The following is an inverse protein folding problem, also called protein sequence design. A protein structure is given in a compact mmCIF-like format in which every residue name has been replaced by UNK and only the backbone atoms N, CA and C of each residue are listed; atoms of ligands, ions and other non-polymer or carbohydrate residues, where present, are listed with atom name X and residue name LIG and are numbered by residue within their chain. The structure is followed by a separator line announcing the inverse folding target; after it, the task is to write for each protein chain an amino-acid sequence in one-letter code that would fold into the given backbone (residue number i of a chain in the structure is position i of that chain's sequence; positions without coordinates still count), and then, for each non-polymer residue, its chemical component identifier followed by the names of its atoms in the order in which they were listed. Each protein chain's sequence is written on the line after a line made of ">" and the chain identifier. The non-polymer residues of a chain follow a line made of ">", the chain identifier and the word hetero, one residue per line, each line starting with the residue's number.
data_IF_991971587678
#
_entry.id   IF_991971587678
#
_cell.length_a   1.000
_cell.length_b   1.000
_cell.length_c   1.000
_cell.angle_alpha   90.00
_cell.angle_beta   90.00
_cell.angle_gamma   90.00
#
_symmetry.space_group_name_H-M   'P 1'
#
loop_
_entity.id
_entity.type
_entity.pdbx_description
1 polymer ?
#
# COMPACT_ATOMS: atom_id res chain seq x y z
N UNK A 1 -0.96 -55.02 -24.92
CA UNK A 1 -2.01 -53.73 -25.42
C UNK A 1 -3.26 -54.68 -25.06
N UNK A 2 -4.55 -53.68 -24.17
CA UNK A 2 -4.38 -52.42 -23.91
C UNK A 2 -4.77 -53.25 -22.76
N UNK A 3 -5.18 -51.88 -21.25
CA UNK A 3 -6.19 -50.69 -21.17
C UNK A 3 -5.62 -50.29 -20.02
N UNK A 4 -5.39 -48.77 -19.54
CA UNK A 4 -4.98 -48.11 -18.87
C UNK A 4 -6.26 -47.86 -17.86
N UNK A 5 -6.40 -48.24 -16.87
CA UNK A 5 -7.29 -47.72 -15.97
C UNK A 5 -6.82 -47.57 -14.73
N UNK A 6 -7.60 -46.12 -14.56
CA UNK A 6 -7.68 -45.72 -13.33
C UNK A 6 -7.28 -45.38 -11.63
N UNK A 7 -5.81 -45.00 -12.16
CA UNK A 7 -5.41 -44.13 -11.20
C UNK A 7 -5.43 -42.62 -11.38
N UNK A 8 -5.74 -42.32 -10.13
CA UNK A 8 -5.80 -40.76 -9.98
C UNK A 8 -7.08 -39.83 -10.98
N UNK A 9 -8.17 -39.46 -10.32
CA UNK A 9 -9.37 -39.02 -9.63
C UNK A 9 -9.61 -38.52 -8.66
N UNK A 10 -9.27 -37.21 -7.78
CA UNK A 10 -8.87 -36.83 -7.09
C UNK A 10 -8.13 -35.70 -6.29
N UNK A 11 -7.45 -35.32 -7.63
CA UNK A 11 -6.48 -33.99 -7.70
C UNK A 11 -6.88 -32.82 -8.57
N UNK A 12 -7.52 -32.34 -8.68
CA UNK A 12 -7.94 -31.38 -9.86
C UNK A 12 -9.05 -30.67 -9.49
N UNK A 13 -9.05 -29.75 -8.16
CA UNK A 13 -9.83 -29.14 -7.92
C UNK A 13 -9.22 -27.67 -6.79
N UNK A 14 -8.05 -27.17 -7.12
CA UNK A 14 -7.89 -26.26 -5.76
C UNK A 14 -6.52 -25.78 -7.13
N UNK A 15 -7.21 -24.51 -7.82
CA UNK A 15 -5.66 -23.53 -8.26
C UNK A 15 -6.75 -22.46 -7.73
N UNK A 16 -6.18 -22.14 -6.47
CA UNK A 16 -6.04 -20.61 -6.38
C UNK A 16 -5.15 -20.48 -4.73
N UNK A 17 -3.46 -20.71 -4.69
CA UNK A 17 -2.51 -19.99 -4.03
C UNK A 17 -3.45 -18.89 -2.49
N UNK A 18 -3.05 -19.46 -1.84
CA UNK A 18 -3.52 -19.10 -0.51
C UNK A 18 -2.60 -17.71 0.03
N UNK A 19 -2.70 -17.16 -0.40
CA UNK A 19 -1.25 -15.63 -0.17
C UNK A 19 -1.83 -15.79 0.71
N UNK A 20 -0.80 -15.54 2.21
CA UNK A 20 -1.08 -15.28 3.40
C UNK A 20 -1.09 -13.47 3.26
N UNK A 21 -2.21 -13.64 3.67
CA UNK A 21 -2.81 -12.22 3.84
C UNK A 21 -2.02 -10.93 4.49
N UNK A 22 -0.77 -11.19 5.60
CA UNK A 22 0.16 -10.58 5.93
C UNK A 22 1.38 -10.16 4.41
N UNK A 23 1.71 -11.01 3.80
CA UNK A 23 2.75 -10.69 2.64
C UNK A 23 1.83 -9.21 1.68
N UNK A 24 0.65 -9.58 1.88
CA UNK A 24 -0.12 -8.50 0.87
C UNK A 24 -0.34 -6.93 1.38
N UNK A 25 -0.33 -6.58 2.72
CA UNK A 25 -0.22 -5.62 3.18
C UNK A 25 1.13 -5.21 3.41
N UNK A 26 2.22 -5.79 2.75
CA UNK A 26 3.35 -4.95 2.89
C UNK A 26 3.69 -4.59 1.72
N UNK A 27 3.04 -4.51 0.56
CA UNK A 27 3.07 -3.88 -0.76
C UNK A 27 3.52 -2.52 -0.31
N UNK A 28 2.56 -1.93 0.22
CA UNK A 28 3.28 -0.38 0.59
C UNK A 28 4.08 0.01 1.64
N UNK A 29 4.90 -0.56 2.03
CA UNK A 29 5.94 -0.10 3.13
C UNK A 29 7.22 -0.24 1.82
N UNK A 30 7.79 1.06 2.37
CA UNK A 30 8.83 1.28 1.45
C UNK A 30 8.88 3.01 1.57
N UNK A 31 9.71 3.68 0.88
CA UNK A 31 10.47 4.80 0.74
C UNK A 31 9.51 5.63 -0.73
N UNK A 32 8.83 6.57 -0.92
CA UNK A 32 8.32 7.33 -1.83
C UNK A 32 8.91 8.50 -2.01
N UNK A 33 8.96 9.25 -3.10
CA UNK A 33 8.95 10.74 -3.60
C UNK A 33 7.87 11.39 -3.66
N UNK A 34 8.03 12.78 -3.74
CA UNK A 34 6.60 13.53 -3.76
C UNK A 34 7.37 14.43 -5.01
N UNK A 35 7.35 13.89 -6.24
CA UNK A 35 8.30 14.94 -7.25
C UNK A 35 7.43 16.42 -8.06
N UNK A 36 5.96 15.67 -7.64
CA UNK A 36 4.87 17.02 -8.25
C UNK A 36 4.65 18.22 -6.81
N UNK A 37 3.92 17.70 -6.28
CA UNK A 37 3.83 18.68 -5.02
C UNK A 37 4.79 19.02 -3.85
N UNK A 38 5.91 18.20 -3.89
CA UNK A 38 6.64 18.66 -2.70
C UNK A 38 8.03 17.98 -3.29
N UNK A 39 8.92 18.91 -4.26
CA UNK A 39 9.94 18.43 -4.86
C UNK A 39 11.47 17.82 -4.22
N UNK A 40 11.82 16.44 -3.95
CA UNK A 40 13.19 16.72 -3.23
C UNK A 40 12.17 15.79 -1.76
N UNK A 41 10.96 15.94 -1.65
CA UNK A 41 10.45 15.31 -0.23
C UNK A 41 10.25 13.79 -0.48
N UNK A 42 10.63 12.92 0.65
CA UNK A 42 9.95 11.93 0.61
C UNK A 42 8.99 11.33 1.87
N UNK A 43 8.85 10.35 1.25
CA UNK A 43 7.53 9.69 2.54
C UNK A 43 7.50 7.81 2.40
N UNK A 44 8.32 7.84 3.83
CA UNK A 44 8.52 6.51 4.24
C UNK A 44 7.04 5.72 4.95
N UNK A 45 6.56 4.89 4.18
CA UNK A 45 5.24 3.93 4.81
C UNK A 45 5.88 2.62 5.68
N UNK A 46 5.25 3.05 6.88
CA UNK A 46 5.27 1.71 7.76
C UNK A 46 4.03 1.55 7.92
N UNK A 47 3.80 0.08 8.25
CA UNK A 47 2.50 -0.89 8.94
C UNK A 47 2.64 -0.81 10.36
N UNK A 48 2.26 -0.46 10.84
CA UNK A 48 1.78 -0.70 12.36
C UNK A 48 1.11 -2.45 12.79
N UNK A 49 1.21 -2.59 13.84
CA UNK A 49 1.01 -3.91 14.81
C UNK A 49 -0.59 -4.24 14.47
N UNK A 50 -1.46 -2.89 15.28
CA UNK A 50 -2.92 -2.83 14.85
C UNK A 50 -3.47 -3.31 13.64
N UNK A 51 -4.76 -3.59 13.73
CA UNK A 51 -5.77 -3.66 12.93
C UNK A 51 -7.12 -3.73 13.81
N UNK A 52 -7.92 -2.54 12.89
CA UNK A 52 -9.52 -2.19 13.04
C UNK A 52 -10.10 -2.97 11.89
N UNK A 53 -11.31 -3.80 12.44
CA UNK A 53 -11.24 -4.73 11.21
C UNK A 53 -10.54 -5.33 10.21
N UNK A 54 -10.57 -5.41 8.99
CA UNK A 54 -9.97 -5.43 7.62
C UNK A 54 -8.95 -4.48 7.49
N UNK A 55 -8.84 -3.26 8.54
CA UNK A 55 -8.06 -2.30 8.21
C UNK A 55 -6.31 -2.50 8.83
N UNK A 56 -5.37 -2.37 8.21
CA UNK A 56 -4.22 -2.12 8.87
C UNK A 56 -3.57 -0.88 9.18
N UNK A 57 -3.40 -0.54 10.17
CA UNK A 57 -2.82 0.54 10.47
C UNK A 57 -1.51 0.98 10.16
N UNK A 58 -1.30 2.08 10.09
CA UNK A 58 -0.05 2.71 8.75
C UNK A 58 0.60 3.89 9.68
N UNK A 59 1.60 4.58 9.07
CA UNK A 59 2.14 5.66 8.94
C UNK A 59 2.80 5.77 8.06
N UNK A 60 3.26 7.60 7.51
CA UNK A 60 4.01 7.99 6.68
C UNK A 60 4.67 8.84 7.46
N UNK A 61 5.95 8.85 7.24
CA UNK A 61 7.07 9.45 8.27
C UNK A 61 7.39 10.43 6.57
N UNK A 62 7.05 11.10 6.48
CA UNK A 62 7.27 12.59 5.02
C UNK A 62 8.42 13.65 5.75
N UNK A 63 8.88 14.49 5.03
CA UNK A 63 9.63 15.55 5.42
C UNK A 63 10.43 15.63 3.60
N UNK A 64 11.25 17.16 4.18
CA UNK A 64 12.50 17.52 3.31
C UNK A 64 12.20 17.73 2.10
N UNK A 65 11.06 18.12 1.86
CA UNK A 65 10.70 18.58 0.63
C UNK A 65 10.42 19.87 0.30
N UNK A 66 10.50 20.57 -1.12
CA UNK A 66 10.43 22.25 -0.73
C UNK A 66 9.09 22.60 -0.03
N UNK A 67 9.03 23.63 0.52
CA UNK A 67 7.95 24.01 1.23
C UNK A 67 7.63 23.11 2.39
N UNK A 68 7.98 22.39 2.80
CA UNK A 68 7.35 21.07 4.02
C UNK A 68 8.69 21.30 4.99
N UNK A 69 7.91 21.10 6.39
CA UNK A 69 9.21 20.67 7.50
C UNK A 69 9.88 19.83 7.45
N UNK A 70 11.05 19.32 8.13
CA UNK A 70 11.97 18.50 7.71
C UNK A 70 11.61 17.14 8.07
N UNK A 71 10.77 17.28 9.08
CA UNK A 71 9.77 15.80 9.28
C UNK A 71 8.71 16.06 9.84
N UNK A 72 7.87 15.05 9.70
CA UNK A 72 6.56 14.84 10.33
C UNK A 72 5.90 13.55 10.15
N UNK A 73 4.59 13.37 10.44
CA UNK A 73 4.18 11.67 10.58
C UNK A 73 3.02 12.22 9.94
N UNK A 74 2.36 10.92 8.92
CA UNK A 74 0.44 11.23 9.25
C UNK A 74 0.00 9.68 9.48
N UNK A 75 -0.98 9.62 10.09
CA UNK A 75 -1.80 8.43 10.22
C UNK A 75 -2.35 8.03 8.56
N UNK A 76 -1.98 6.73 8.85
CA UNK A 76 -2.92 6.17 7.62
C UNK A 76 -3.35 5.10 7.98
N UNK A 77 -4.42 3.99 6.99
CA UNK A 77 -4.94 3.12 7.36
C UNK A 77 -4.62 2.15 5.68
N UNK A 78 -4.31 1.12 5.53
CA UNK A 78 -4.16 0.28 4.12
C UNK A 78 -5.18 -0.38 4.83
N UNK A 79 -6.43 -0.71 3.18
CA UNK A 79 -7.43 -1.49 3.10
C UNK A 79 -7.24 -2.52 1.38
N UNK A 80 -7.36 -3.97 1.95
CA UNK A 80 -6.57 -4.96 1.55
C UNK A 80 -5.52 -4.76 0.43
N UNK A 81 -5.19 -4.99 -0.62
CA UNK A 81 -3.17 -4.95 -1.67
C UNK A 81 -3.11 -3.42 -2.16
N UNK A 82 -4.09 -2.62 -2.25
CA UNK A 82 -3.92 -1.93 -3.26
C UNK A 82 -4.23 -0.33 -2.96
N UNK A 83 -4.83 -0.39 -1.94
CA UNK A 83 -5.51 1.39 -1.37
C UNK A 83 -4.59 1.25 0.20
N UNK A 84 -4.75 2.74 0.14
CA UNK A 84 -4.07 3.21 1.26
C UNK A 84 -4.96 4.92 1.40
N UNK A 85 -5.26 5.17 2.87
CA UNK A 85 -5.89 6.30 3.28
C UNK A 85 -5.25 6.51 4.17
N UNK A 86 -4.57 8.08 3.71
CA UNK A 86 -3.60 9.26 4.62
C UNK A 86 -4.33 10.23 5.01
N UNK A 87 -4.33 10.75 6.52
CA UNK A 87 -5.00 11.63 6.98
C UNK A 87 -3.42 12.87 7.17
N UNK A 88 -3.91 13.66 6.25
CA UNK A 88 -2.70 15.07 6.28
C UNK A 88 -3.51 16.06 6.67
N UNK A 89 -4.60 15.96 7.87
CA UNK A 89 -5.03 17.11 8.74
C UNK A 89 -3.77 17.48 9.64
N UNK A 90 -2.90 16.76 9.82
CA UNK A 90 -1.80 17.43 10.75
C UNK A 90 -0.82 18.56 10.61
N UNK A 91 -1.17 18.31 8.94
CA UNK A 91 -0.64 19.42 8.07
C UNK A 91 -1.46 20.41 7.52
N UNK A 92 -2.60 20.65 7.86
CA UNK A 92 -3.88 21.35 7.73
C UNK A 92 -4.81 20.57 6.11
N UNK A 93 -3.90 19.36 5.75
CA UNK A 93 -4.75 18.98 4.59
C UNK A 93 -5.84 17.63 4.77
N UNK A 94 -6.66 17.50 3.76
CA UNK A 94 -7.73 16.42 3.92
C UNK A 94 -7.68 15.14 5.16
N UNK A 95 -8.27 14.93 5.32
CA UNK A 95 -8.25 13.56 6.05
C UNK A 95 -8.19 12.01 5.83
N UNK A 96 -8.87 12.00 4.23
CA UNK A 96 -9.41 11.20 3.98
C UNK A 96 -8.60 10.59 1.88
N UNK A 97 -7.47 11.08 2.24
CA UNK A 97 -6.72 10.98 1.16
C UNK A 97 -6.26 9.83 0.10
N UNK A 98 -7.17 9.33 -0.55
CA UNK A 98 -7.17 8.02 -1.38
C UNK A 98 -6.14 7.85 -2.16
N UNK A 99 -5.14 7.24 -1.87
CA UNK A 99 -4.02 6.07 -2.92
C UNK A 99 -4.05 5.10 -2.81
N UNK A 100 -4.06 4.48 -4.71
CA UNK A 100 -3.62 3.30 -4.95
C UNK A 100 -2.60 3.07 -5.84
N UNK A 101 -1.85 1.63 -5.11
CA UNK A 101 -1.18 0.92 -5.73
C UNK A 101 -1.02 0.88 -6.91
N UNK A 102 -0.24 1.05 -7.90
CA UNK A 102 0.00 0.63 -9.44
C UNK A 102 1.33 0.14 -9.50
N UNK A 103 1.79 -0.89 -10.19
CA UNK A 103 3.06 -1.26 -10.29
C UNK A 103 3.87 -0.61 -9.28
N UNK A 104 3.67 -0.49 -8.27
CA UNK A 104 4.87 0.12 -7.15
C UNK A 104 4.63 1.35 -6.67
N UNK A 105 4.04 2.17 -7.38
CA UNK A 105 3.80 3.64 -7.52
C UNK A 105 2.60 3.97 -6.57
N UNK A 106 2.45 5.32 -5.55
CA UNK A 106 0.79 4.94 -5.42
C UNK A 106 0.48 6.35 -6.19
N UNK A 107 -0.61 6.17 -6.83
CA UNK A 107 -1.43 7.15 -7.70
C UNK A 107 -2.74 7.78 -6.41
N UNK A 108 -2.73 8.86 -6.02
CA UNK A 108 -3.93 9.53 -5.80
C UNK A 108 -4.58 10.23 -6.18
N UNK A 109 -5.98 9.76 -5.70
CA UNK A 109 -7.70 9.69 -7.31
C UNK A 109 -7.58 11.54 -6.64
N UNK A 110 -7.46 11.87 -5.55
CA UNK A 110 -7.99 13.37 -5.73
C UNK A 110 -7.35 14.09 -6.79
N UNK A 111 -6.15 14.05 -6.82
CA UNK A 111 -5.17 15.06 -7.77
C UNK A 111 -4.19 14.58 -8.86
N UNK A 112 -4.50 13.15 -8.58
CA UNK A 112 -3.75 12.15 -9.91
C UNK A 112 -2.51 12.41 -9.51
N UNK A 113 -1.52 13.14 -8.18
CA UNK A 113 -0.26 13.06 -8.05
C UNK A 113 0.52 11.48 -7.70
N UNK A 114 1.34 11.28 -8.05
CA UNK A 114 1.82 9.96 -8.36
C UNK A 114 3.02 9.73 -6.76
N UNK A 115 3.11 9.17 -6.17
CA UNK A 115 4.21 8.57 -4.97
C UNK A 115 4.81 8.00 -6.04
N UNK A 116 6.48 7.45 -6.92
CA UNK A 116 7.15 6.78 -7.04
C UNK A 116 8.27 6.30 -5.94
N UNK A 117 7.76 4.99 -5.93
CA UNK A 117 8.85 4.05 -4.81
C UNK A 117 10.38 4.46 -5.06
N UNK A 118 11.28 4.76 -4.10
CA UNK A 118 12.36 4.74 -4.26
C UNK A 118 13.34 3.58 -3.57
#
# INVERSE_FOLDING_TARGET
>A
MPLLELQLQLQDCFPLLLRPLLQVQKAFVGTYSDPINHPGGKRTIKLLDEKVGDYQLAQVIGGGGRGEPANYVLPAAVIGDRTIVIDFSPKGGPRDFVGILENGDIKFLRDGNRWPRL
#
